data_IF_725603903782
#
_entry.id   IF_725603903782
#
_cell.length_a   1.000
_cell.length_b   1.000
_cell.length_c   1.000
_cell.angle_alpha   90.00
_cell.angle_beta   90.00
_cell.angle_gamma   90.00
#
_symmetry.space_group_name_H-M   'P 1'
#
loop_
_entity.id
_entity.type
_entity.pdbx_description
1 polymer ?
#
# COMPACT_ATOMS: atom_id res chain seq x y z
N UNK A 1 11.63 -36.88 -4.92
CA UNK A 1 11.29 -35.62 -5.75
C UNK A 1 11.88 -34.67 -4.78
N UNK A 2 13.07 -33.73 -4.99
CA UNK A 2 13.59 -33.10 -4.18
C UNK A 2 13.15 -31.89 -4.86
N UNK A 3 12.31 -31.25 -3.99
CA UNK A 3 11.73 -29.84 -3.84
C UNK A 3 12.94 -28.68 -4.03
N UNK A 4 13.43 -27.99 -5.07
CA UNK A 4 14.43 -26.83 -4.90
C UNK A 4 13.84 -25.63 -4.46
N UNK A 5 13.74 -25.45 -2.31
CA UNK A 5 13.44 -24.00 -2.21
C UNK A 5 13.85 -23.05 -2.87
N UNK A 6 13.30 -22.21 -3.72
CA UNK A 6 13.84 -20.95 -4.39
C UNK A 6 13.18 -20.15 -3.40
N UNK A 7 14.49 -19.27 -2.88
CA UNK A 7 14.29 -18.64 -1.72
C UNK A 7 13.87 -17.43 -2.97
N UNK A 8 13.02 -16.25 -2.33
CA UNK A 8 12.58 -15.32 -2.91
C UNK A 8 13.68 -13.83 -3.10
N UNK A 9 14.74 -14.19 -4.17
CA UNK A 9 15.77 -13.20 -4.50
C UNK A 9 14.99 -11.22 -3.84
N UNK A 10 15.02 -11.30 -2.98
CA UNK A 10 14.86 -9.41 -2.89
C UNK A 10 15.63 -8.70 -3.88
N UNK A 11 15.06 -8.07 -4.87
CA UNK A 11 15.83 -6.77 -5.80
C UNK A 11 16.16 -6.10 -4.56
N UNK A 12 17.23 -5.90 -5.22
CA UNK A 12 17.98 -4.78 -4.39
C UNK A 12 18.76 -3.83 -5.65
N UNK A 13 17.75 -2.74 -5.77
CA UNK A 13 18.04 -1.74 -6.22
C UNK A 13 18.08 -0.46 -6.24
N UNK A 14 20.00 -0.28 -6.75
CA UNK A 14 20.35 1.44 -6.50
C UNK A 14 20.03 2.87 -7.51
N UNK A 15 19.50 3.40 -6.87
CA UNK A 15 19.13 4.67 -7.51
C UNK A 15 20.26 5.46 -7.18
N UNK A 16 20.70 6.23 -7.86
CA UNK A 16 21.72 7.21 -8.11
C UNK A 16 20.56 8.76 -7.69
N UNK A 17 21.67 8.99 -7.31
CA UNK A 17 20.91 10.85 -7.04
C UNK A 17 20.83 11.55 -8.69
N UNK A 18 19.95 12.00 -8.79
CA UNK A 18 18.94 13.20 -10.45
C UNK A 18 19.60 14.07 -9.60
N UNK A 19 19.89 15.08 -8.94
CA UNK A 19 20.16 16.16 -8.41
C UNK A 19 20.86 16.54 -7.33
N UNK A 20 21.47 17.08 -6.89
CA UNK A 20 21.79 17.62 -5.67
C UNK A 20 22.37 19.34 -5.63
N UNK A 21 22.40 19.53 -4.45
CA UNK A 21 23.03 21.22 -4.13
C UNK A 21 23.25 21.26 -2.32
N UNK A 22 23.95 22.05 -2.63
CA UNK A 22 24.19 22.74 -1.18
C UNK A 22 23.85 24.14 -0.92
N UNK A 23 23.20 24.42 -0.03
CA UNK A 23 23.11 26.26 0.99
C UNK A 23 23.96 26.24 1.93
N UNK A 24 24.07 27.44 2.21
CA UNK A 24 24.99 28.09 3.23
C UNK A 24 24.28 29.38 3.66
N UNK A 25 24.18 29.30 4.95
CA UNK A 25 23.68 30.88 5.90
C UNK A 25 24.18 32.03 5.54
N UNK A 26 25.88 31.69 4.87
CA UNK A 26 26.33 33.53 4.75
C UNK A 26 26.63 33.69 3.54
N UNK A 27 26.02 32.95 3.02
CA UNK A 27 25.98 33.01 1.01
C UNK A 27 23.86 33.10 1.08
N UNK A 28 23.36 33.70 2.21
CA UNK A 28 21.81 32.81 1.93
C UNK A 28 21.53 33.13 0.71
N UNK A 29 21.85 33.84 -0.54
CA UNK A 29 20.81 33.79 -1.78
C UNK A 29 21.67 32.85 -2.76
N UNK A 30 22.93 32.30 -2.54
CA UNK A 30 23.51 31.20 -3.30
C UNK A 30 23.16 29.85 -3.15
N UNK A 31 23.19 29.02 -3.70
CA UNK A 31 23.39 27.66 -4.22
C UNK A 31 24.24 27.33 -5.05
N UNK A 32 24.53 25.87 -4.72
CA UNK A 32 25.55 25.75 -4.86
C UNK A 32 25.39 23.90 -5.52
N UNK A 33 24.95 24.19 -7.08
CA UNK A 33 24.70 22.92 -7.23
C UNK A 33 26.08 22.32 -8.29
N UNK A 34 26.04 21.01 -8.51
CA UNK A 34 27.26 20.74 -9.31
C UNK A 34 28.46 21.00 -8.57
N UNK A 35 28.63 20.93 -7.12
CA UNK A 35 29.86 20.72 -6.06
C UNK A 35 29.92 18.73 -6.32
N UNK A 36 31.36 19.10 -6.37
CA UNK A 36 31.78 17.81 -6.01
C UNK A 36 31.73 16.76 -4.86
N UNK A 37 31.20 18.40 -3.61
CA UNK A 37 31.19 17.99 -2.05
C UNK A 37 29.86 18.67 -2.04
N UNK A 38 29.22 17.67 -1.15
CA UNK A 38 27.64 18.23 -0.23
C UNK A 38 28.01 18.78 1.28
N UNK A 39 28.08 20.16 1.81
CA UNK A 39 28.70 20.12 3.26
C UNK A 39 27.07 20.22 3.94
N UNK A 40 27.56 19.67 5.38
CA UNK A 40 26.65 19.77 6.24
C UNK A 40 27.47 20.11 7.57
N UNK A 41 26.63 21.23 8.31
CA UNK A 41 26.89 21.54 9.74
C UNK A 41 27.91 22.73 9.42
N UNK A 42 28.10 23.18 10.39
CA UNK A 42 29.34 24.79 10.71
C UNK A 42 30.32 24.69 9.83
N UNK A 43 30.56 25.98 8.84
CA UNK A 43 31.82 25.25 8.11
C UNK A 43 33.30 25.83 8.91
N UNK A 44 34.21 25.38 8.77
CA UNK A 44 35.49 25.47 9.51
C UNK A 44 36.37 26.15 8.57
N UNK A 45 36.02 27.53 8.59
CA UNK A 45 36.94 28.43 8.55
C UNK A 45 36.77 29.29 6.72
N UNK A 46 35.80 28.17 6.07
CA UNK A 46 35.40 29.04 5.13
C UNK A 46 34.55 29.99 4.61
N UNK A 47 33.99 30.90 5.50
CA UNK A 47 33.38 31.47 5.72
C UNK A 47 31.97 31.22 4.69
N UNK A 48 31.27 30.27 5.10
CA UNK A 48 29.98 29.52 4.62
C UNK A 48 29.19 29.57 5.62
N UNK A 49 29.27 29.39 6.97
CA UNK A 49 28.63 29.54 7.61
C UNK A 49 27.96 28.06 8.30
N UNK A 50 26.39 28.07 8.45
CA UNK A 50 25.78 26.59 8.51
C UNK A 50 25.44 26.32 7.19
N UNK A 51 25.97 25.03 6.75
CA UNK A 51 25.84 24.37 5.23
C UNK A 51 24.76 23.25 5.71
N UNK A 52 23.73 22.99 4.60
CA UNK A 52 22.72 21.78 4.41
C UNK A 52 22.79 21.66 2.83
N UNK A 53 22.83 20.09 2.90
CA UNK A 53 22.77 19.71 1.32
C UNK A 53 21.23 18.86 1.25
N UNK A 54 20.97 19.05 -0.27
CA UNK A 54 19.83 18.03 -0.56
C UNK A 54 20.25 17.17 -1.65
N UNK A 55 19.34 15.94 -1.82
CA UNK A 55 19.82 15.25 -2.81
C UNK A 55 18.18 14.48 -2.87
N UNK A 56 18.12 14.42 -4.41
CA UNK A 56 17.04 14.09 -5.27
C UNK A 56 17.50 12.56 -6.21
N UNK A 57 16.00 11.77 -6.14
CA UNK A 57 16.34 10.61 -6.56
C UNK A 57 14.57 10.68 -7.93
N UNK A 58 14.62 9.70 -8.38
CA UNK A 58 13.98 9.34 -9.21
C UNK A 58 13.27 7.63 -9.15
N UNK A 59 11.96 7.66 -8.55
CA UNK A 59 11.59 6.69 -7.62
C UNK A 59 10.25 5.85 -8.19
N UNK A 60 10.07 6.42 -9.80
CA UNK A 60 8.77 6.36 -10.30
C UNK A 60 8.52 4.98 -10.65
N UNK A 61 10.05 4.07 -10.47
CA UNK A 61 10.61 2.31 -10.91
C UNK A 61 9.98 1.29 -9.54
N UNK A 62 9.94 2.27 -8.70
CA UNK A 62 8.95 1.54 -7.12
C UNK A 62 7.82 1.05 -7.04
N UNK A 63 7.24 2.12 -7.88
CA UNK A 63 5.16 1.59 -8.08
C UNK A 63 5.28 0.42 -7.84
N UNK A 64 3.97 0.48 -7.10
CA UNK A 64 3.77 -1.19 -7.04
C UNK A 64 4.66 -2.05 -6.29
N UNK A 65 5.65 -1.81 -6.35
CA UNK A 65 6.54 -2.84 -4.87
C UNK A 65 6.23 -2.72 -3.73
N UNK A 66 6.94 -4.00 -3.30
CA UNK A 66 6.79 -3.88 -1.77
C UNK A 66 8.22 -3.31 -0.68
N UNK A 67 8.58 -2.24 -0.26
CA UNK A 67 9.49 -1.93 0.01
C UNK A 67 10.40 -2.63 1.31
N UNK A 68 10.86 -3.76 1.29
CA UNK A 68 11.49 -4.45 2.06
C UNK A 68 12.02 -3.59 3.25
N UNK A 69 13.56 -2.68 2.66
CA UNK A 69 14.48 -1.89 3.07
C UNK A 69 14.76 -1.08 2.34
N UNK A 70 15.22 0.46 2.65
CA UNK A 70 15.86 1.55 2.08
C UNK A 70 16.53 2.17 2.44
N UNK A 71 17.98 2.11 2.42
CA UNK A 71 19.03 2.79 2.85
C UNK A 71 19.16 3.58 2.15
N UNK A 72 19.83 4.94 2.75
CA UNK A 72 20.58 6.23 2.26
C UNK A 72 22.56 6.13 2.58
N UNK A 73 22.76 6.33 1.17
CA UNK A 73 24.58 5.86 1.19
C UNK A 73 25.28 7.06 0.69
N UNK A 74 26.34 7.65 1.73
CA UNK A 74 26.66 9.09 0.89
C UNK A 74 28.30 8.49 1.63
N UNK A 75 29.26 8.44 0.53
CA UNK A 75 30.44 8.72 0.83
C UNK A 75 31.16 9.76 1.75
N UNK A 76 31.81 9.52 2.52
CA UNK A 76 32.60 10.66 3.57
C UNK A 76 33.72 11.42 3.07
N UNK A 77 34.26 12.39 2.97
CA UNK A 77 35.48 12.78 2.17
C UNK A 77 36.09 13.29 3.60
N UNK A 78 36.84 12.38 4.16
CA UNK A 78 37.87 12.51 5.32
C UNK A 78 39.08 13.78 5.20
N UNK A 79 39.16 13.90 3.67
CA UNK A 79 40.14 15.10 3.30
C UNK A 79 39.88 16.72 3.71
N UNK A 80 38.18 16.83 3.53
CA UNK A 80 37.71 18.09 3.80
C UNK A 80 37.05 18.12 4.96
N UNK A 81 37.35 17.51 6.27
CA UNK A 81 36.86 17.27 7.56
C UNK A 81 37.32 16.70 8.33
N UNK A 82 37.72 17.48 9.25
CA UNK A 82 38.83 16.41 10.74
C UNK A 82 37.97 15.40 11.14
N UNK A 83 39.19 14.08 11.13
CA UNK A 83 38.86 12.76 11.00
C UNK A 83 38.73 12.16 12.76
N UNK A 84 38.94 13.24 13.64
CA UNK A 84 39.28 13.31 14.75
C UNK A 84 37.39 13.17 15.64
N UNK A 85 36.97 14.52 14.92
CA UNK A 85 35.55 14.90 15.25
C UNK A 85 34.35 14.24 14.81
N UNK A 86 33.76 13.55 16.01
CA UNK A 86 32.22 13.07 15.90
C UNK A 86 31.56 13.98 15.70
N UNK A 87 30.09 13.90 14.21
CA UNK A 87 28.75 15.01 13.96
C UNK A 87 27.80 13.71 14.09
N UNK A 88 26.86 13.86 14.63
CA UNK A 88 25.76 13.21 14.11
C UNK A 88 24.94 13.98 13.16
N UNK A 89 24.75 13.40 12.05
CA UNK A 89 24.17 14.09 10.63
C UNK A 89 22.81 13.40 10.00
N UNK A 90 21.17 14.43 10.29
CA UNK A 90 20.26 13.98 10.43
C UNK A 90 19.72 13.58 8.98
N UNK A 91 18.74 13.06 8.33
CA UNK A 91 18.46 13.12 6.80
C UNK A 91 16.78 13.21 7.23
N UNK A 92 16.55 14.22 6.66
CA UNK A 92 15.35 14.89 6.58
C UNK A 92 14.36 14.56 5.23
N UNK A 93 12.96 14.70 5.63
CA UNK A 93 12.33 14.57 3.87
C UNK A 93 11.57 15.95 3.72
N UNK A 94 12.20 16.31 2.25
CA UNK A 94 11.52 17.56 1.64
C UNK A 94 10.12 17.58 1.69
N UNK A 95 9.64 18.00 2.39
CA UNK A 95 7.49 18.55 1.51
C UNK A 95 7.15 19.19 0.76
N UNK A 96 8.15 20.07 0.30
CA UNK A 96 7.71 20.91 -0.57
C UNK A 96 8.64 20.83 -2.41
N UNK A 97 7.56 20.83 -3.26
CA UNK A 97 7.91 20.62 -4.56
C UNK A 97 9.01 22.20 -5.30
N UNK A 98 9.04 23.08 -4.40
CA UNK A 98 10.26 23.77 -4.56
C UNK A 98 11.61 24.20 -4.92
N UNK A 99 12.31 23.29 -4.26
CA UNK A 99 13.60 22.85 -4.99
C UNK A 99 13.69 22.11 -6.02
N UNK A 100 12.67 21.01 -6.72
CA UNK A 100 12.44 20.47 -7.97
C UNK A 100 12.15 21.88 -9.11
N UNK A 101 11.50 22.65 -8.77
CA UNK A 101 10.95 23.77 -10.08
C UNK A 101 11.51 24.75 -9.87
N UNK A 102 12.09 25.27 -8.81
CA UNK A 102 13.23 26.56 -8.94
C UNK A 102 14.40 26.01 -9.23
N UNK A 103 15.42 27.03 -10.18
CA UNK A 103 16.92 26.76 -10.69
C UNK A 103 17.56 26.83 -9.89
N UNK A 104 17.94 27.86 -8.55
CA UNK A 104 18.16 28.04 -7.39
C UNK A 104 17.31 27.93 -6.52
N UNK A 105 17.65 26.82 -5.25
CA UNK A 105 17.16 26.75 -4.20
C UNK A 105 18.12 27.73 -3.28
N UNK A 106 18.12 28.89 -2.14
CA UNK A 106 18.82 29.27 -1.72
C UNK A 106 18.91 29.52 -0.13
N UNK A 107 19.14 29.41 0.97
CA UNK A 107 18.94 29.58 2.11
C UNK A 107 17.78 30.19 2.49
N UNK A 108 17.31 31.36 2.48
CA UNK A 108 16.31 32.11 2.32
C UNK A 108 15.06 31.91 1.85
N UNK A 109 14.93 31.62 0.51
CA UNK A 109 14.44 31.13 -0.05
C UNK A 109 13.46 29.24 0.49
N UNK A 110 14.57 28.62 0.75
CA UNK A 110 14.10 27.35 1.94
C UNK A 110 14.17 27.66 3.59
N UNK A 111 14.21 28.39 4.17
CA UNK A 111 14.05 28.67 5.37
C UNK A 111 12.87 29.87 5.40
N UNK A 112 12.52 30.97 4.90
CA UNK A 112 11.38 32.13 4.35
C UNK A 112 10.14 31.20 4.48
N UNK A 113 10.21 30.28 3.59
CA UNK A 113 9.23 29.56 3.24
C UNK A 113 8.25 28.74 4.01
N UNK A 114 8.54 28.49 5.43
CA UNK A 114 8.41 27.78 6.57
C UNK A 114 9.12 26.50 6.14
N UNK A 115 9.42 26.15 6.76
CA UNK A 115 10.35 24.60 6.86
C UNK A 115 9.69 23.38 6.17
N UNK A 116 10.47 23.90 4.30
CA UNK A 116 10.18 22.95 3.41
C UNK A 116 10.66 21.25 3.84
N UNK A 117 10.68 21.27 4.88
CA UNK A 117 11.41 19.59 5.20
C UNK A 117 10.53 19.08 6.92
N UNK A 118 10.23 18.12 7.15
CA UNK A 118 10.05 17.60 7.87
C UNK A 118 10.79 17.89 9.37
N UNK A 119 10.36 18.48 10.28
CA UNK A 119 10.64 18.67 11.43
C UNK A 119 11.43 17.85 12.29
N UNK A 120 10.67 16.32 12.52
CA UNK A 120 11.38 15.08 12.79
C UNK A 120 12.53 14.41 11.97
N UNK A 121 14.14 13.98 12.31
CA UNK A 121 14.34 13.14 10.89
C UNK A 121 14.34 11.72 11.00
N UNK A 122 13.88 11.49 9.39
CA UNK A 122 13.88 10.34 9.08
C UNK A 122 14.50 9.27 9.85
N UNK A 123 16.06 9.48 9.55
CA UNK A 123 17.17 9.25 10.40
C UNK A 123 18.05 9.65 10.97
N UNK A 124 19.23 9.10 11.76
CA UNK A 124 20.55 10.23 11.90
C UNK A 124 21.56 9.15 12.02
N UNK A 125 22.54 9.50 11.86
CA UNK A 125 23.53 8.48 12.24
C UNK A 125 24.77 9.69 12.45
N UNK A 126 26.13 8.96 12.93
CA UNK A 126 27.40 10.00 13.41
C UNK A 126 28.35 9.65 12.19
N UNK A 127 28.87 10.48 12.25
CA UNK A 127 30.28 10.71 10.90
C UNK A 127 30.94 11.24 11.22
N UNK A 128 32.12 10.54 11.10
CA UNK A 128 33.48 11.18 11.51
C UNK A 128 34.29 9.52 11.78
N UNK A 129 35.53 9.60 11.93
CA UNK A 129 36.49 8.42 12.53
C UNK A 129 37.31 7.77 11.24
N UNK A 130 38.25 7.69 11.30
CA UNK A 130 39.40 7.12 10.21
C UNK A 130 38.60 5.49 9.57
N UNK A 131 37.26 4.96 9.94
CA UNK A 131 36.93 4.43 9.40
C UNK A 131 35.93 4.15 8.65
N UNK A 132 34.90 5.06 8.21
CA UNK A 132 33.99 5.61 7.91
C UNK A 132 33.85 5.96 6.07
N UNK A 133 34.30 5.57 5.39
CA UNK A 133 34.33 5.76 4.10
C UNK A 133 32.82 6.15 3.36
N UNK A 134 32.12 5.00 3.77
CA UNK A 134 30.61 5.55 3.47
C UNK A 134 29.58 5.63 5.02
N UNK A 135 28.78 5.86 5.02
CA UNK A 135 27.41 6.53 6.29
C UNK A 135 26.19 5.85 5.46
N UNK A 136 25.43 5.29 6.37
CA UNK A 136 24.13 4.88 5.91
C UNK A 136 23.31 5.26 7.10
N UNK A 137 22.16 5.35 6.52
CA UNK A 137 20.99 6.25 6.98
C UNK A 137 20.02 5.10 6.74
N UNK A 138 19.03 4.36 7.50
CA UNK A 138 18.14 3.43 7.72
C UNK A 138 16.67 4.29 7.53
N UNK A 139 16.25 4.86 5.75
CA UNK A 139 15.32 5.90 5.47
C UNK A 139 14.42 4.95 4.98
N UNK A 140 13.89 3.45 5.58
CA UNK A 140 12.49 2.67 5.20
C UNK A 140 11.29 3.44 5.03
N UNK A 141 10.88 4.03 6.57
CA UNK A 141 9.83 4.53 6.51
C UNK A 141 9.28 5.56 6.06
N UNK A 142 10.21 6.48 5.39
CA UNK A 142 10.62 7.34 4.58
C UNK A 142 10.48 7.27 3.50
N UNK A 143 10.66 6.13 2.85
CA UNK A 143 10.48 5.39 0.86
C UNK A 143 9.15 4.80 0.73
N UNK A 144 9.01 4.58 2.26
CA UNK A 144 7.44 3.60 2.52
C UNK A 144 6.01 4.80 2.63
N UNK A 145 6.30 5.96 3.10
CA UNK A 145 5.20 7.27 3.51
C UNK A 145 5.23 7.79 2.11
N UNK A 146 6.29 7.82 1.29
CA UNK A 146 6.05 8.29 -0.11
C UNK A 146 5.53 7.54 -1.39
N UNK A 147 5.84 6.00 -0.95
CA UNK A 147 4.97 5.26 -2.15
C UNK A 147 3.40 5.11 -1.54
N UNK A 148 2.87 5.76 -0.41
CA UNK A 148 1.59 5.42 0.42
C UNK A 148 0.54 6.60 -0.19
N UNK A 149 1.61 8.11 -0.57
CA UNK A 149 1.06 9.06 -0.91
C UNK A 149 0.76 9.10 -2.86
N UNK A 150 1.29 8.12 -3.36
CA UNK A 150 0.86 7.55 -4.85
C UNK A 150 1.70 8.38 -5.87
N UNK A 151 2.44 9.46 -4.97
CA UNK A 151 3.65 9.93 -5.50
C UNK A 151 4.59 10.06 -5.92
N UNK A 152 4.99 8.61 -6.71
CA UNK A 152 6.59 7.61 -7.00
C UNK A 152 7.15 8.75 -8.01
N UNK A 153 7.30 9.90 -8.31
CA UNK A 153 8.42 10.87 -9.02
C UNK A 153 9.31 11.06 -8.63
N UNK A 154 9.84 12.59 -8.48
CA UNK A 154 11.09 12.58 -7.99
C UNK A 154 10.88 12.97 -6.15
N UNK A 155 11.82 12.44 -5.54
CA UNK A 155 11.79 12.64 -3.98
C UNK A 155 12.85 13.06 -3.50
N UNK A 156 13.31 13.81 -2.66
CA UNK A 156 14.01 14.47 -1.80
C UNK A 156 14.49 14.45 -0.78
N UNK A 157 15.47 14.52 -0.55
CA UNK A 157 15.91 14.13 1.15
C UNK A 157 16.71 16.13 1.64
N UNK A 158 16.90 16.06 2.77
CA UNK A 158 17.94 16.92 3.49
C UNK A 158 18.48 16.78 4.20
N UNK A 159 19.99 16.74 4.18
CA UNK A 159 20.93 16.35 5.11
C UNK A 159 21.02 17.41 6.01
N UNK A 160 21.06 17.64 7.24
CA UNK A 160 22.17 19.08 7.89
C UNK A 160 22.56 17.99 9.50
N UNK A 161 23.42 18.65 10.26
CA UNK A 161 24.02 18.37 11.26
C UNK A 161 22.89 18.67 12.57
N UNK A 162 23.04 17.95 13.18
CA UNK A 162 22.53 17.36 14.74
C UNK A 162 22.38 18.63 15.43
N UNK A 163 23.67 18.97 15.96
CA UNK A 163 23.90 20.81 16.17
C UNK A 163 24.81 21.15 14.93
N UNK A 164 23.77 22.02 14.56
CA UNK A 164 24.19 23.27 13.11
C UNK A 164 25.41 23.89 13.65
N UNK A 165 25.52 24.00 15.06
CA UNK A 165 26.85 25.39 15.90
C UNK A 165 28.39 24.80 15.56
N UNK A 166 28.04 23.87 15.90
CA UNK A 166 29.28 22.91 15.99
C UNK A 166 30.38 22.68 14.93
N UNK A 167 31.75 23.54 15.37
CA UNK A 167 32.52 23.81 14.34
C UNK A 167 33.14 22.20 13.95
N UNK A 168 32.32 21.50 13.38
CA UNK A 168 32.88 20.32 12.76
C UNK A 168 31.93 19.80 11.52
N UNK A 169 32.01 20.70 10.62
CA UNK A 169 31.01 20.46 9.53
C UNK A 169 31.74 19.14 8.69
N UNK A 170 30.97 18.60 7.81
CA UNK A 170 31.17 17.38 7.58
C UNK A 170 30.80 17.26 5.74
N UNK A 171 31.88 16.63 5.18
CA UNK A 171 31.92 16.85 3.69
C UNK A 171 31.48 15.17 3.12
N UNK A 172 30.30 15.38 2.54
CA UNK A 172 30.27 13.88 1.73
C UNK A 172 30.24 14.35 -0.35
N UNK A 173 30.55 13.38 -0.37
CA UNK A 173 30.86 13.17 -2.06
C UNK A 173 29.84 13.11 -2.99
N UNK A 174 29.10 14.46 -3.91
CA UNK A 174 28.19 14.95 -4.14
C UNK A 174 28.08 14.36 -5.65
N UNK A 175 26.84 14.04 -6.87
CA UNK A 175 26.75 13.78 -7.62
C UNK A 175 27.50 13.28 -9.03
N UNK A 176 27.94 15.24 -8.92
CA UNK A 176 29.40 15.22 -9.99
C UNK A 176 30.64 14.48 -9.60
N UNK A 177 31.03 14.14 -8.56
CA UNK A 177 32.14 13.18 -8.13
C UNK A 177 32.36 12.33 -9.21
N UNK A 178 33.28 12.56 -9.49
CA UNK A 178 34.46 11.88 -11.04
C UNK A 178 34.03 10.32 -10.73
N UNK A 179 34.03 9.46 -9.70
CA UNK A 179 33.57 7.92 -9.34
C UNK A 179 32.41 7.50 -8.85
N UNK A 180 31.66 7.43 -10.15
CA UNK A 180 29.90 7.42 -10.08
C UNK A 180 29.32 5.60 -9.55
N UNK A 181 30.22 5.07 -9.40
CA UNK A 181 29.91 3.77 -9.25
C UNK A 181 30.20 3.27 -7.37
N UNK A 182 31.00 3.76 -7.09
CA UNK A 182 30.93 3.90 -5.74
C UNK A 182 31.22 5.11 -4.50
N UNK A 183 31.32 6.42 -5.14
CA UNK A 183 31.72 7.90 -4.17
C UNK A 183 30.23 8.38 -4.40
N UNK A 184 29.43 8.43 -5.49
CA UNK A 184 28.24 8.98 -5.50
C UNK A 184 27.15 8.77 -4.59
N UNK A 185 25.60 9.48 -3.84
CA UNK A 185 24.90 9.89 -3.42
C UNK A 185 24.32 8.15 -3.89
N UNK A 186 23.86 7.28 -2.82
CA UNK A 186 23.02 6.09 -3.48
C UNK A 186 22.07 5.76 -2.48
N UNK A 187 20.82 6.15 -3.21
CA UNK A 187 19.44 5.12 -2.28
C UNK A 187 19.35 3.76 -2.79
N UNK A 188 20.12 2.34 -1.45
CA UNK A 188 19.97 1.48 -2.11
C UNK A 188 18.32 0.84 -1.42
N UNK A 189 17.99 0.17 -2.20
CA UNK A 189 16.15 -0.30 -2.19
C UNK A 189 16.32 -1.97 -2.24
N UNK A 190 15.75 -2.37 -1.63
CA UNK A 190 15.46 -3.44 -1.20
C UNK A 190 13.66 -4.19 -1.46
N UNK A 191 13.45 -4.55 -2.64
CA UNK A 191 12.21 -4.57 -2.99
C UNK A 191 11.81 -5.93 -3.04
N UNK A 192 10.31 -6.49 -2.92
CA UNK A 192 9.99 -7.28 -3.53
C UNK A 192 9.19 -7.32 -4.55
N UNK A 193 8.68 -7.72 -6.08
CA UNK A 193 7.79 -7.59 -6.70
C UNK A 193 6.49 -8.50 -5.99
N UNK A 194 6.12 -9.63 -5.51
CA UNK A 194 5.71 -10.66 -5.04
C UNK A 194 4.73 -9.69 -4.16
N UNK A 195 3.79 -9.23 -4.18
CA UNK A 195 2.85 -9.16 -3.13
C UNK A 195 2.05 -10.42 -3.06
N UNK A 196 1.71 -10.96 -1.89
CA UNK A 196 0.66 -11.55 -1.48
C UNK A 196 -0.71 -11.95 -2.40
N UNK A 197 -0.48 -12.74 -3.16
CA UNK A 197 -1.77 -12.50 -4.43
C UNK A 197 -3.05 -13.58 -3.40
N UNK A 198 -4.06 -12.58 -3.10
CA UNK A 198 -4.96 -13.20 -2.54
C UNK A 198 -6.62 -13.94 -3.36
N UNK A 199 -6.64 -14.84 -3.63
CA UNK A 199 -7.86 -15.19 -3.68
C UNK A 199 -9.34 -15.83 -3.05
N UNK A 200 -9.94 -14.87 -3.08
CA UNK A 200 -11.58 -15.08 -2.72
C UNK A 200 -12.54 -15.65 -3.63
N UNK A 201 -12.66 -16.75 -3.33
CA UNK A 201 -14.17 -16.64 -4.18
C UNK A 201 -15.42 -16.58 -3.60
N UNK A 202 -15.92 -15.47 -4.20
CA UNK A 202 -17.78 -15.25 -3.61
C UNK A 202 -18.55 -16.46 -3.23
N UNK A 203 -18.59 -16.67 -1.90
CA UNK A 203 -19.45 -17.68 -1.20
C UNK A 203 -20.30 -17.10 -0.86
N UNK A 204 -21.80 -17.92 -1.26
CA UNK A 204 -23.21 -18.11 -1.01
C UNK A 204 -23.29 -18.79 0.30
N UNK A 205 -23.21 -17.82 1.64
CA UNK A 205 -24.10 -18.65 2.80
C UNK A 205 -25.74 -19.22 2.56
N UNK A 206 -25.68 -20.27 2.78
CA UNK A 206 -27.46 -21.04 2.67
C UNK A 206 -27.61 -21.34 3.83
N UNK A 207 -29.03 -20.71 3.88
CA UNK A 207 -30.04 -21.21 5.66
C UNK A 207 -30.26 -22.48 4.79
N UNK A 208 -30.66 -23.34 5.68
CA UNK A 208 -31.31 -24.30 5.57
C UNK A 208 -32.54 -24.16 6.24
N UNK A 209 -33.58 -25.16 5.45
CA UNK A 209 -35.26 -24.90 5.63
C UNK A 209 -35.49 -25.38 7.13
N UNK A 210 -36.57 -25.00 8.04
CA UNK A 210 -37.17 -25.42 8.99
C UNK A 210 -37.78 -26.88 8.78
N UNK A 211 -38.18 -26.97 7.63
CA UNK A 211 -38.75 -28.24 7.26
C UNK A 211 -38.40 -29.22 6.91
N UNK A 212 -36.97 -29.45 6.88
CA UNK A 212 -35.56 -30.58 7.07
C UNK A 212 -35.56 -30.84 8.40
N UNK A 213 -35.97 -30.50 9.46
CA UNK A 213 -35.39 -30.47 10.46
C UNK A 213 -36.23 -31.87 10.95
N UNK A 214 -36.94 -31.74 11.05
CA UNK A 214 -37.40 -33.38 11.19
C UNK A 214 -37.49 -34.71 10.19
N UNK A 215 -36.86 -34.21 9.29
CA UNK A 215 -35.83 -35.77 8.20
C UNK A 215 -34.63 -35.77 9.25
N UNK A 216 -33.84 -34.57 9.37
CA UNK A 216 -32.75 -34.96 10.24
C UNK A 216 -32.99 -35.06 11.71
N UNK A 217 -34.00 -35.13 12.45
CA UNK A 217 -33.99 -35.64 13.83
C UNK A 217 -34.34 -37.61 13.65
N UNK A 218 -35.16 -37.98 12.34
CA UNK A 218 -34.78 -39.39 12.29
C UNK A 218 -33.72 -40.01 11.88
N UNK A 219 -33.35 -38.91 11.10
CA UNK A 219 -31.87 -39.46 10.73
C UNK A 219 -30.86 -40.32 11.82
N UNK A 220 -30.92 -38.49 13.03
CA UNK A 220 -30.03 -39.05 13.79
C UNK A 220 -30.13 -39.91 14.98
N UNK A 221 -31.73 -40.45 15.38
CA UNK A 221 -32.29 -41.82 16.09
C UNK A 221 -32.09 -42.47 15.30
N UNK A 222 -32.23 -42.77 13.90
CA UNK A 222 -31.38 -44.16 13.49
C UNK A 222 -30.05 -44.76 13.70
N UNK A 223 -28.87 -43.77 13.37
CA UNK A 223 -28.01 -43.89 13.75
C UNK A 223 -27.17 -43.96 15.00
N UNK A 224 -27.94 -43.19 16.11
CA UNK A 224 -27.96 -43.71 16.98
C UNK A 224 -28.40 -44.74 17.71
N UNK A 225 -29.70 -45.41 16.82
CA UNK A 225 -29.71 -47.11 17.70
C UNK A 225 -28.66 -47.74 16.60
N UNK A 226 -28.38 -47.80 15.63
CA UNK A 226 -27.33 -48.34 15.29
C UNK A 226 -25.70 -48.31 15.86
N UNK A 227 -25.38 -47.34 16.48
CA UNK A 227 -24.15 -47.22 17.39
C UNK A 227 -24.52 -48.12 18.16
N UNK A 228 -25.42 -47.65 19.26
CA UNK A 228 -25.96 -48.52 20.29
C UNK A 228 -25.50 -50.30 19.96
N UNK A 229 -26.43 -50.66 18.82
CA UNK A 229 -26.41 -52.05 18.76
C UNK A 229 -25.48 -52.83 18.15
N UNK A 230 -24.08 -51.77 17.51
CA UNK A 230 -23.19 -52.52 17.16
C UNK A 230 -22.26 -52.60 18.33
N UNK A 231 -21.61 -54.22 17.78
CA UNK A 231 -20.21 -54.74 18.60
C UNK A 231 -19.17 -54.43 18.20
N UNK A 232 -19.23 -54.21 17.00
CA UNK A 232 -18.23 -53.93 16.24
C UNK A 232 -17.74 -52.87 16.30
N UNK A 233 -16.68 -51.86 16.92
CA UNK A 233 -15.73 -51.01 17.08
C UNK A 233 -15.54 -50.30 15.97
N UNK A 234 -14.91 -50.45 14.90
CA UNK A 234 -15.28 -49.82 13.39
C UNK A 234 -16.61 -48.96 12.82
N UNK A 235 -17.46 -50.33 12.58
CA UNK A 235 -19.11 -49.64 12.48
C UNK A 235 -19.39 -48.63 14.00
N UNK A 236 -19.44 -48.79 15.18
CA UNK A 236 -19.72 -47.96 15.86
C UNK A 236 -19.50 -46.42 15.98
N UNK A 237 -17.99 -46.36 15.48
CA UNK A 237 -17.19 -44.83 14.83
C UNK A 237 -17.57 -44.08 14.19
N UNK A 238 -18.11 -45.27 12.45
CA UNK A 238 -18.80 -44.66 11.56
C UNK A 238 -20.13 -44.06 12.00
N UNK A 239 -20.78 -45.03 12.62
CA UNK A 239 -22.65 -44.91 12.99
C UNK A 239 -22.62 -43.07 14.04
N UNK A 240 -20.97 -42.92 14.75
CA UNK A 240 -21.07 -41.72 15.89
C UNK A 240 -20.98 -40.75 14.87
N UNK A 241 -20.22 -40.72 13.77
CA UNK A 241 -19.68 -39.60 13.06
C UNK A 241 -21.31 -39.29 11.96
N UNK A 242 -21.68 -40.06 11.59
CA UNK A 242 -23.17 -40.15 11.33
C UNK A 242 -24.16 -39.25 11.98
N UNK A 243 -24.46 -40.08 12.94
CA UNK A 243 -24.98 -39.22 14.11
C UNK A 243 -25.08 -37.87 14.41
N UNK A 244 -23.56 -37.38 14.51
CA UNK A 244 -23.16 -35.88 14.99
C UNK A 244 -23.27 -35.48 14.03
N UNK A 245 -23.15 -36.18 12.62
CA UNK A 245 -23.53 -34.79 11.18
C UNK A 245 -25.18 -35.04 11.33
N UNK A 246 -25.93 -35.57 11.54
CA UNK A 246 -27.00 -35.27 11.82
C UNK A 246 -27.69 -34.63 12.49
N UNK A 247 -27.53 -34.94 13.76
CA UNK A 247 -27.66 -34.14 14.94
C UNK A 247 -27.45 -32.04 14.69
N UNK A 248 -26.03 -32.56 14.23
CA UNK A 248 -25.59 -30.33 13.79
C UNK A 248 -26.65 -30.25 12.72
N UNK A 249 -26.87 -30.79 11.56
CA UNK A 249 -27.47 -30.58 10.60
C UNK A 249 -29.27 -30.08 11.10
N UNK A 250 -29.82 -30.86 12.19
CA UNK A 250 -31.49 -30.77 13.10
C UNK A 250 -31.15 -29.07 13.13
N UNK A 251 -29.95 -29.33 14.91
CA UNK A 251 -29.92 -28.15 15.12
C UNK A 251 -29.63 -26.89 14.07
N UNK A 252 -29.00 -27.07 12.89
CA UNK A 252 -29.02 -25.55 11.93
C UNK A 252 -30.20 -25.36 11.72
N UNK A 253 -31.18 -26.67 10.98
CA UNK A 253 -32.69 -26.26 10.51
C UNK A 253 -33.25 -25.32 11.18
N UNK A 254 -33.54 -26.39 12.37
CA UNK A 254 -34.32 -25.94 14.02
C UNK A 254 -33.81 -24.29 14.00
N UNK A 255 -32.53 -23.73 14.13
CA UNK A 255 -32.20 -22.41 13.96
C UNK A 255 -32.13 -21.39 13.23
N UNK A 256 -32.16 -22.16 12.08
CA UNK A 256 -32.35 -21.39 10.54
C UNK A 256 -30.83 -20.69 10.34
N UNK A 257 -29.85 -21.54 10.57
CA UNK A 257 -28.47 -21.03 10.80
C UNK A 257 -28.14 -21.03 9.33
N UNK A 258 -27.27 -19.93 8.92
CA UNK A 258 -26.80 -19.65 7.79
C UNK A 258 -25.30 -20.20 7.44
N UNK A 259 -24.78 -21.14 6.65
CA UNK A 259 -23.45 -21.53 6.64
C UNK A 259 -22.99 -21.62 5.51
N UNK A 260 -21.67 -20.87 4.54
CA UNK A 260 -20.95 -21.12 4.17
C UNK A 260 -19.92 -21.38 3.82
N UNK A 261 -19.11 -22.26 3.00
CA UNK A 261 -17.66 -22.68 2.97
C UNK A 261 -16.93 -21.90 2.71
N UNK A 262 -16.61 -21.10 2.81
CA UNK A 262 -14.85 -20.09 2.47
C UNK A 262 -13.92 -21.01 2.45
N UNK A 263 -13.19 -20.74 0.42
CA UNK A 263 -12.00 -21.78 -0.16
C UNK A 263 -11.31 -20.15 -0.36
N UNK A 264 -10.14 -20.00 0.56
CA UNK A 264 -9.07 -19.29 0.09
C UNK A 264 -7.94 -19.37 0.32
N UNK A 265 -7.07 -18.72 -1.30
CA UNK A 265 -5.73 -19.38 -1.50
C UNK A 265 -4.78 -18.10 -1.01
N UNK A 266 -3.47 -18.29 -0.09
CA UNK A 266 -2.48 -16.90 -0.72
C UNK A 266 -1.64 -17.84 -1.43
N UNK A 267 -0.96 -17.38 -2.06
CA UNK A 267 -0.11 -17.59 -2.85
C UNK A 267 1.49 -16.81 -2.00
N UNK A 268 1.95 -17.37 -1.82
CA UNK A 268 3.37 -16.14 -1.29
C UNK A 268 4.34 -16.97 -1.69
N UNK A 269 5.26 -16.24 -2.05
CA UNK A 269 6.91 -16.57 -2.19
C UNK A 269 7.58 -16.31 -0.94
N UNK A 270 7.90 -17.73 -0.41
CA UNK A 270 8.52 -18.28 0.63
C UNK A 270 9.75 -17.06 0.88
N UNK A 271 9.43 -16.36 2.07
CA UNK A 271 9.99 -15.17 3.28
C UNK A 271 10.07 -16.59 4.20
N UNK A 272 11.44 -16.58 4.72
CA UNK A 272 11.58 -17.36 5.84
C UNK A 272 11.08 -17.41 7.75
N UNK A 273 9.86 -16.01 7.09
CA UNK A 273 8.80 -16.23 8.33
C UNK A 273 7.08 -16.44 7.82
N UNK A 274 6.46 -16.73 9.40
CA UNK A 274 5.73 -17.90 9.07
C UNK A 274 4.30 -16.83 8.46
N UNK A 275 4.51 -16.80 7.43
CA UNK A 275 2.77 -15.95 6.24
C UNK A 275 1.53 -16.19 7.68
N UNK A 276 1.46 -14.50 7.99
CA UNK A 276 0.14 -14.42 9.17
C UNK A 276 -1.58 -13.90 8.07
N UNK A 277 -1.98 -15.03 7.49
CA UNK A 277 -2.89 -14.51 7.14
C UNK A 277 -4.75 -14.32 7.94
N UNK A 278 -4.93 -13.09 7.87
CA UNK A 278 -6.18 -12.72 8.39
C UNK A 278 -7.04 -12.45 7.22
N UNK A 279 -8.20 -13.04 7.78
CA UNK A 279 -9.76 -13.50 6.82
C UNK A 279 -10.18 -12.96 7.15
N UNK A 280 -10.78 -11.91 6.74
CA UNK A 280 -11.99 -10.60 7.48
C UNK A 280 -12.91 -11.37 6.68
N UNK A 281 -14.34 -11.38 7.35
CA UNK A 281 -15.64 -12.24 6.51
C UNK A 281 -16.91 -10.67 6.85
N UNK A 282 -16.50 -9.97 5.09
CA UNK A 282 -17.59 -8.78 5.76
C UNK A 282 -19.35 -9.28 4.86
N UNK A 283 -20.30 -9.33 6.30
CA UNK A 283 -21.61 -10.18 5.93
C UNK A 283 -22.32 -8.92 4.92
N UNK A 284 -22.35 -8.99 3.79
CA UNK A 284 -23.51 -8.39 3.01
C UNK A 284 -24.56 -9.39 2.67
N UNK A 285 -26.02 -8.70 3.54
CA UNK A 285 -27.08 -8.91 3.74
C UNK A 285 -28.23 -8.64 2.50
N UNK A 286 -28.32 -9.21 1.87
CA UNK A 286 -29.11 -8.90 -0.05
C UNK A 286 -30.37 -9.35 0.82
N UNK A 287 -31.57 -8.12 0.64
CA UNK A 287 -33.11 -8.59 1.25
C UNK A 287 -33.15 -9.24 -0.15
N UNK A 288 -34.54 -10.93 0.18
CA UNK A 288 -35.37 -11.30 -1.30
C UNK A 288 -36.03 -10.15 -1.82
N UNK A 289 -36.58 -9.31 -1.41
CA UNK A 289 -37.39 -8.48 -1.81
C UNK A 289 -36.59 -7.24 -2.83
N UNK A 290 -35.54 -6.73 -1.84
CA UNK A 290 -34.76 -6.02 -2.67
C UNK A 290 -34.27 -6.38 -4.15
N UNK A 291 -33.59 -8.10 -4.23
CA UNK A 291 -33.33 -8.63 -5.28
C UNK A 291 -34.28 -8.85 -6.21
N UNK A 292 -35.35 -9.37 -6.16
CA UNK A 292 -36.75 -9.12 -6.63
C UNK A 292 -37.02 -7.88 -7.74
N UNK A 293 -36.94 -7.28 -6.49
CA UNK A 293 -37.66 -5.84 -7.33
C UNK A 293 -36.30 -4.90 -8.56
N UNK A 294 -35.30 -5.56 -7.96
CA UNK A 294 -34.08 -5.11 -8.90
C UNK A 294 -34.05 -6.13 -9.80
N UNK A 295 -34.26 -7.60 -10.43
CA UNK A 295 -34.30 -8.39 -11.44
C UNK A 295 -35.94 -8.01 -12.07
N UNK A 296 -37.07 -7.31 -11.47
CA UNK A 296 -38.48 -7.12 -12.05
C UNK A 296 -37.83 -5.82 -13.03
N UNK A 297 -36.99 -4.36 -12.24
CA UNK A 297 -36.36 -3.36 -13.54
C UNK A 297 -35.76 -3.95 -13.98
N UNK A 298 -34.58 -4.58 -13.41
CA UNK A 298 -34.12 -5.10 -15.22
C UNK A 298 -34.39 -5.52 -16.48
N UNK A 299 -35.21 -6.38 -15.96
CA UNK A 299 -36.11 -7.35 -16.87
C UNK A 299 -37.46 -5.96 -18.28
N UNK A 300 -38.04 -5.05 -16.78
CA UNK A 300 -38.78 -4.18 -17.68
C UNK A 300 -37.42 -3.05 -18.60
N UNK A 301 -36.73 -2.38 -18.43
CA UNK A 301 -35.26 -1.85 -18.62
C UNK A 301 -35.20 -2.72 -19.84
N UNK A 302 -34.65 -3.97 -20.16
CA UNK A 302 -34.49 -5.00 -21.51
C UNK A 302 -36.03 -4.44 -22.49
N UNK A 303 -37.25 -4.91 -21.63
CA UNK A 303 -38.49 -4.44 -22.48
C UNK A 303 -38.68 -3.20 -23.30
N UNK A 304 -37.71 -2.36 -22.43
CA UNK A 304 -38.07 -1.01 -23.26
C UNK A 304 -36.80 -0.60 -24.16
N UNK A 305 -36.06 -1.22 -24.05
CA UNK A 305 -35.03 -1.08 -24.85
C UNK A 305 -34.71 -1.54 -26.17
N UNK A 306 -36.04 -2.78 -26.33
CA UNK A 306 -35.89 -3.67 -27.09
C UNK A 306 -37.27 -2.80 -28.33
N UNK A 307 -38.18 -2.55 -26.89
CA UNK A 307 -38.73 -1.41 -27.69
C UNK A 307 -38.13 -0.43 -28.59
N UNK A 308 -37.96 0.31 -27.96
CA UNK A 308 -36.88 1.33 -28.28
C UNK A 308 -35.84 1.16 -29.80
N UNK A 309 -35.30 -0.30 -29.92
CA UNK A 309 -34.79 -0.56 -31.20
C UNK A 309 -35.32 -0.80 -32.18
N UNK A 310 -36.69 -1.46 -32.40
CA UNK A 310 -37.91 -1.26 -33.22
C UNK A 310 -38.59 -0.34 -33.56
N UNK A 311 -39.11 0.63 -32.84
CA UNK A 311 -39.73 1.81 -32.92
C UNK A 311 -39.09 3.10 -34.03
N UNK A 312 -39.84 3.34 -35.13
CA UNK A 312 -39.44 3.97 -35.96
C UNK A 312 -39.87 5.54 -35.71
N UNK A 313 -40.97 5.92 -34.82
CA UNK A 313 -41.32 7.56 -35.30
C UNK A 313 -40.59 7.69 -33.58
N UNK A 314 -40.21 8.83 -34.28
CA UNK A 314 -38.92 9.50 -33.26
C UNK A 314 -39.41 9.83 -31.86
N UNK A 315 -40.69 9.85 -31.97
CA UNK A 315 -41.64 10.33 -30.29
C UNK A 315 -41.67 9.49 -29.19
N UNK A 316 -41.82 8.24 -29.69
CA UNK A 316 -42.26 6.90 -29.42
C UNK A 316 -40.80 6.60 -28.87
N UNK A 317 -39.86 6.65 -29.79
CA UNK A 317 -38.97 6.08 -29.62
C UNK A 317 -38.29 6.82 -28.22
N UNK A 318 -37.67 8.28 -28.63
CA UNK A 318 -37.83 8.98 -27.05
C UNK A 318 -38.18 8.79 -25.86
N UNK A 319 -39.78 7.95 -26.13
CA UNK A 319 -40.45 7.66 -24.73
C UNK A 319 -39.82 6.68 -23.97
N UNK A 320 -39.62 5.53 -25.40
CA UNK A 320 -39.09 3.88 -24.66
C UNK A 320 -37.48 4.53 -24.07
N UNK A 321 -37.05 5.18 -24.82
CA UNK A 321 -35.38 5.32 -24.29
C UNK A 321 -35.54 5.87 -22.68
N UNK A 322 -36.71 6.63 -22.72
CA UNK A 322 -36.45 7.75 -21.28
C UNK A 322 -37.21 6.66 -20.15
N UNK A 323 -37.79 5.87 -20.14
CA UNK A 323 -38.34 4.59 -19.69
C UNK A 323 -37.55 3.73 -19.60
N UNK A 324 -36.86 2.99 -20.35
CA UNK A 324 -35.34 1.80 -20.09
C UNK A 324 -34.70 2.88 -19.25
N UNK A 325 -33.76 3.75 -19.68
CA UNK A 325 -32.87 5.04 -18.49
C UNK A 325 -33.86 4.99 -17.15
N UNK A 326 -35.16 4.96 -16.95
CA UNK A 326 -35.15 5.35 -15.60
C UNK A 326 -35.48 3.79 -14.76
N UNK A 327 -35.73 2.45 -15.56
CA UNK A 327 -35.51 1.56 -14.67
C UNK A 327 -34.10 1.38 -14.62
N UNK A 328 -33.20 1.26 -15.38
CA UNK A 328 -31.54 1.38 -15.39
C UNK A 328 -31.22 1.74 -13.87
N UNK A 329 -31.61 3.11 -14.08
CA UNK A 329 -31.52 4.34 -12.22
C UNK A 329 -32.03 3.43 -11.37
N UNK A 330 -33.63 2.92 -11.47
CA UNK A 330 -34.13 2.37 -10.59
C UNK A 330 -33.18 0.80 -9.98
N UNK A 331 -32.47 0.21 -10.67
CA UNK A 331 -31.73 -1.10 -10.97
C UNK A 331 -30.17 -0.79 -10.15
N UNK A 332 -29.89 0.54 -10.44
CA UNK A 332 -28.33 1.14 -10.11
C UNK A 332 -28.32 1.54 -8.41
N UNK A 333 -29.44 2.78 -8.35
CA UNK A 333 -28.99 3.16 -6.95
C UNK A 333 -29.52 3.37 -5.84
N UNK A 334 -30.96 2.60 -5.94
CA UNK A 334 -31.80 2.56 -5.10
C UNK A 334 -31.08 1.82 -3.29
N UNK A 335 -30.00 2.37 -3.17
CA UNK A 335 -29.13 1.46 -2.55
C UNK A 335 -28.74 2.70 -0.74
N UNK A 336 -29.64 4.03 -1.07
CA UNK A 336 -29.08 5.11 -0.11
C UNK A 336 -30.50 5.17 0.70
N UNK A 337 -30.90 5.15 1.74
CA UNK A 337 -31.34 5.49 3.18
C UNK A 337 -32.02 7.22 2.49
N UNK A 338 -33.10 7.53 2.20
CA UNK A 338 -33.61 8.83 2.45
C UNK A 338 -33.06 9.95 1.63
N UNK A 339 -32.11 9.97 0.97
CA UNK A 339 -31.41 10.64 0.30
C UNK A 339 -32.14 10.63 -1.38
N UNK A 340 -32.60 11.43 -1.78
CA UNK A 340 -33.74 11.73 -3.08
C UNK A 340 -32.62 11.92 -4.35
N UNK A 341 -32.94 11.33 -5.46
CA UNK A 341 -31.85 11.54 -6.26
C UNK A 341 -32.32 12.88 -6.49
N UNK A 342 -31.06 14.18 -6.60
CA UNK A 342 -31.16 15.50 -7.49
C UNK A 342 -31.72 15.45 -8.99
N UNK A 343 -32.02 16.16 -9.09
CA UNK A 343 -32.30 16.73 -10.81
C UNK A 343 -31.11 16.56 -11.14
N UNK A 344 -29.89 16.85 -11.18
CA UNK A 344 -28.63 16.55 -11.66
C UNK A 344 -28.36 15.25 -12.21
N UNK A 345 -28.77 14.43 -11.50
CA UNK A 345 -27.84 12.92 -11.74
C UNK A 345 -29.02 12.20 -12.93
N UNK A 346 -29.74 13.25 -13.53
CA UNK A 346 -30.93 12.59 -14.37
C UNK A 346 -30.35 13.46 -15.69
N UNK A 347 -29.72 14.67 -15.47
CA UNK A 347 -29.65 15.36 -16.66
C UNK A 347 -28.01 14.83 -17.70
N UNK A 348 -27.31 13.99 -16.77
CA UNK A 348 -25.78 13.71 -16.64
C UNK A 348 -25.69 12.17 -17.74
N UNK A 349 -26.75 11.71 -17.92
CA UNK A 349 -27.49 10.28 -19.01
C UNK A 349 -28.39 10.24 -19.97
#
# INVERSE_FOLDING_TARGET
STLFAGSAIALTTNYVSAKDASIASDTPNTSFPGNYYLFVGQDNGGGFGIERSMIAFQLSELKGKFINQARLRLAYSSALSDTTDLQSVSVHNITGDRWMVTPHLTWNSFISGGNGFDSSPAASAVVGGVQNKHVYWDITTLVKSWQVQQALGTKSVLLKADNEQATNGKAFKGKDFPNANLDRPLLIVSSDSSRPVTYAKNTIARRRSKSRAPRYLKLYRYYRAKQLKSKNKALRRRYAKAKNKYLRAYRYSKKQIATARLKWKVSDTFSENKAKVIVKVDRRVISKPHKRRKDIYFKKYKAYKAKYKKTKNRRLRKRYLNAAKMNYILKKHRQIGGQSLSAQDFMDY
#
